data_IF_992454785665
#
_entry.id   IF_992454785665
#
_cell.length_a   1.000
_cell.length_b   1.000
_cell.length_c   1.000
_cell.angle_alpha   90.00
_cell.angle_beta   90.00
_cell.angle_gamma   90.00
#
_symmetry.space_group_name_H-M   'P 1'
#
loop_
_entity.id
_entity.type
_entity.pdbx_description
1 polymer ?
#
# COMPACT_ATOMS: atom_id res chain seq x y z
N UNK A 1 -14.72 -22.23 -18.04
CA UNK A 1 -15.72 -20.89 -18.24
C UNK A 1 -15.43 -21.13 -20.05
N UNK A 2 -16.81 -20.66 -20.89
CA UNK A 2 -16.42 -20.65 -22.08
C UNK A 2 -16.58 -18.95 -22.30
N UNK A 3 -15.79 -18.11 -22.83
CA UNK A 3 -16.20 -16.54 -23.33
C UNK A 3 -16.87 -16.95 -24.47
N UNK A 4 -17.78 -16.54 -25.00
CA UNK A 4 -18.52 -15.94 -25.97
C UNK A 4 -18.37 -14.40 -26.48
N UNK A 5 -17.33 -13.93 -26.71
CA UNK A 5 -17.26 -12.45 -26.59
C UNK A 5 -16.48 -12.28 -28.23
N UNK A 6 -16.96 -10.93 -28.96
CA UNK A 6 -15.78 -10.26 -30.32
C UNK A 6 -14.28 -10.47 -29.75
N UNK A 7 -13.86 -10.74 -30.56
CA UNK A 7 -12.55 -10.99 -30.50
C UNK A 7 -11.31 -9.63 -31.72
N UNK A 8 -11.07 -8.56 -31.23
CA UNK A 8 -11.05 -7.97 -30.33
C UNK A 8 -11.85 -7.17 -29.56
N UNK A 9 -11.67 -7.01 -28.17
CA UNK A 9 -12.73 -6.49 -27.23
C UNK A 9 -12.23 -4.90 -26.80
N UNK A 10 -13.06 -4.16 -26.57
CA UNK A 10 -13.14 -2.73 -25.98
C UNK A 10 -12.87 -2.92 -24.52
N UNK A 11 -11.77 -2.08 -23.88
CA UNK A 11 -11.63 -1.44 -22.45
C UNK A 11 -12.50 -1.43 -21.56
N UNK A 12 -13.95 -1.40 -21.63
CA UNK A 12 -14.58 -1.42 -20.56
C UNK A 12 -15.54 -2.45 -20.64
N UNK A 13 -15.28 -3.58 -21.83
CA UNK A 13 -15.56 -4.89 -21.74
C UNK A 13 -14.99 -5.62 -21.18
N UNK A 14 -13.35 -5.38 -20.99
CA UNK A 14 -12.38 -6.11 -19.96
C UNK A 14 -12.42 -5.62 -18.68
N UNK A 15 -12.67 -4.42 -18.40
CA UNK A 15 -13.34 -4.65 -17.36
C UNK A 15 -14.39 -4.88 -16.30
N UNK A 16 -15.73 -4.75 -17.37
CA UNK A 16 -16.27 -5.91 -16.79
C UNK A 16 -16.38 -7.31 -16.48
N UNK A 17 -15.64 -7.86 -17.49
CA UNK A 17 -15.28 -9.29 -17.15
C UNK A 17 -14.54 -9.73 -16.34
N UNK A 18 -13.64 -8.44 -15.82
CA UNK A 18 -12.16 -9.28 -14.68
C UNK A 18 -13.50 -8.42 -13.21
N UNK A 19 -13.88 -7.51 -13.35
CA UNK A 19 -14.75 -7.46 -12.21
C UNK A 19 -16.09 -8.44 -11.83
N UNK A 20 -16.38 -8.99 -13.00
CA UNK A 20 -17.38 -10.66 -12.85
C UNK A 20 -16.25 -11.98 -12.57
N UNK A 21 -15.22 -11.75 -12.94
CA UNK A 21 -14.06 -12.75 -12.40
C UNK A 21 -13.59 -12.56 -11.06
N UNK A 22 -13.50 -11.70 -10.43
CA UNK A 22 -13.11 -10.80 -8.85
C UNK A 22 -14.28 -10.75 -8.12
N UNK A 23 -15.34 -11.06 -8.65
CA UNK A 23 -16.42 -11.08 -7.83
C UNK A 23 -16.96 -9.89 -6.91
N UNK A 24 -18.31 -10.26 -6.36
CA UNK A 24 -18.27 -9.27 -5.27
C UNK A 24 -17.38 -9.14 -4.04
N UNK A 25 -15.90 -9.29 -4.30
CA UNK A 25 -14.82 -9.03 -3.14
C UNK A 25 -14.80 -7.83 -2.93
N UNK A 26 -15.13 -7.75 -1.70
CA UNK A 26 -15.10 -5.94 -0.56
C UNK A 26 -13.68 -5.73 -0.80
N UNK A 27 -12.71 -6.43 -1.03
CA UNK A 27 -11.54 -6.86 -0.21
C UNK A 27 -10.38 -6.12 -1.72
N UNK A 28 -11.24 -5.52 -3.03
CA UNK A 28 -10.18 -5.26 -3.85
C UNK A 28 -10.76 -3.38 -4.14
N UNK A 29 -10.74 -2.40 -3.09
CA UNK A 29 -11.46 -1.72 -3.21
C UNK A 29 -10.43 -0.46 -3.47
N UNK A 30 -9.38 -0.82 -4.36
CA UNK A 30 -8.17 0.24 -4.95
C UNK A 30 -7.73 -0.49 -5.79
N UNK A 31 -7.95 -1.49 -6.95
CA UNK A 31 -7.20 -1.96 -8.07
C UNK A 31 -6.61 -0.61 -8.63
N UNK A 32 -5.72 -0.36 -9.07
CA UNK A 32 -4.91 0.20 -9.79
C UNK A 32 -6.04 0.56 -11.81
N UNK A 33 -5.70 1.50 -11.95
CA UNK A 33 -6.61 1.57 -13.14
C UNK A 33 -6.03 0.87 -13.78
N UNK A 34 -6.94 -0.54 -13.94
CA UNK A 34 -7.13 -1.89 -15.21
C UNK A 34 -6.70 -1.39 -16.45
N UNK A 35 -6.71 -0.36 -17.03
CA UNK A 35 -6.96 0.31 -18.16
C UNK A 35 -5.63 0.73 -18.98
N UNK A 36 -4.66 1.21 -17.37
CA UNK A 36 -3.21 1.43 -17.18
C UNK A 36 -2.85 0.28 -17.43
N UNK A 37 -3.08 -0.70 -16.72
CA UNK A 37 -2.27 -1.93 -16.70
C UNK A 37 -2.02 -2.74 -18.08
N UNK A 38 -2.94 -2.73 -18.42
CA UNK A 38 -3.43 -3.57 -19.96
C UNK A 38 -2.70 -2.61 -21.41
N UNK A 39 -2.64 -1.58 -20.77
CA UNK A 39 -1.49 -0.29 -21.66
C UNK A 39 -2.34 -0.22 -22.42
N UNK A 40 -3.61 -0.26 -22.63
CA UNK A 40 -4.50 -0.11 -23.59
C UNK A 40 -3.82 1.48 -24.82
N UNK A 41 -3.82 1.27 -25.98
CA UNK A 41 -3.00 1.49 -27.17
C UNK A 41 -4.66 2.50 -27.20
N UNK A 42 -4.30 3.48 -27.57
CA UNK A 42 -5.00 4.94 -27.69
C UNK A 42 -5.60 4.60 -29.10
N UNK A 43 -5.78 3.44 -29.98
CA UNK A 43 -6.86 3.39 -30.90
C UNK A 43 -6.79 1.85 -31.35
N UNK A 44 -6.65 1.15 -30.61
CA UNK A 44 -6.64 -0.77 -30.82
C UNK A 44 -7.66 -0.94 -29.45
N UNK A 45 -8.08 -2.58 -30.10
CA UNK A 45 -8.76 -3.06 -28.94
C UNK A 45 -7.96 -4.52 -28.37
N UNK A 46 -8.12 -4.81 -27.35
CA UNK A 46 -7.09 -5.81 -26.33
C UNK A 46 -7.98 -6.85 -27.13
N UNK A 47 -6.68 -7.96 -27.36
CA UNK A 47 -6.29 -9.23 -27.66
C UNK A 47 -6.71 -9.68 -26.74
N UNK A 48 -8.00 -10.69 -26.50
CA UNK A 48 -7.94 -11.76 -25.71
C UNK A 48 -7.94 -12.68 -25.98
N UNK A 49 -7.00 -13.99 -25.14
CA UNK A 49 -7.20 -15.37 -25.21
C UNK A 49 -8.01 -16.23 -24.90
N UNK A 50 -8.01 -17.64 -24.72
CA UNK A 50 -8.44 -18.41 -23.25
C UNK A 50 -6.95 -19.33 -23.29
N UNK A 51 -6.47 -19.92 -22.27
CA UNK A 51 -5.52 -20.68 -22.08
C UNK A 51 -6.12 -22.26 -21.41
N UNK A 52 -5.41 -23.36 -21.82
CA UNK A 52 -5.62 -24.51 -20.85
C UNK A 52 -4.45 -24.87 -20.76
N UNK A 53 -3.65 -25.33 -19.71
CA UNK A 53 -2.70 -26.09 -19.27
C UNK A 53 -2.79 -27.76 -19.57
N UNK A 54 -1.65 -27.87 -20.08
CA UNK A 54 -1.13 -29.20 -20.46
C UNK A 54 -0.56 -30.13 -18.96
N UNK A 55 -1.43 -31.63 -19.24
CA UNK A 55 -0.07 -32.49 -18.47
C UNK A 55 0.84 -32.15 -18.01
N UNK A 56 2.12 -31.60 -18.42
CA UNK A 56 3.03 -31.51 -17.77
C UNK A 56 3.31 -29.92 -17.62
N UNK A 57 2.06 -29.32 -17.31
CA UNK A 57 2.11 -27.87 -17.30
C UNK A 57 2.08 -26.43 -17.79
N UNK A 58 2.45 -27.06 -18.84
CA UNK A 58 2.94 -25.97 -20.21
C UNK A 58 0.91 -25.29 -20.42
N UNK A 59 1.48 -24.24 -20.35
CA UNK A 59 0.58 -22.74 -20.86
C UNK A 59 0.22 -23.07 -22.26
N UNK A 60 -0.67 -23.42 -22.77
CA UNK A 60 -1.34 -23.13 -24.50
C UNK A 60 -2.01 -22.39 -24.92
N UNK A 61 -2.21 -21.40 -25.75
CA UNK A 61 -3.78 -20.49 -26.02
C UNK A 61 -4.52 -21.56 -26.87
N UNK A 62 -5.66 -21.20 -26.92
CA UNK A 62 -6.82 -22.06 -27.31
C UNK A 62 -7.86 -20.89 -28.07
N UNK A 63 -8.45 -19.90 -27.55
CA UNK A 63 -9.37 -18.94 -28.48
C UNK A 63 -8.97 -17.55 -28.38
N UNK A 64 -7.59 -17.80 -28.93
CA UNK A 64 -7.27 -15.86 -29.22
C UNK A 64 -7.38 -15.47 -31.41
N UNK A 65 -6.78 -14.52 -31.13
CA UNK A 65 -6.36 -14.06 -32.32
C UNK A 65 -5.27 -14.91 -33.38
N UNK A 66 -5.30 -15.22 -34.09
CA UNK A 66 -4.26 -16.37 -35.26
C UNK A 66 -3.15 -15.78 -35.09
N UNK A 67 -1.81 -16.22 -34.92
CA UNK A 67 -0.47 -15.56 -35.37
C UNK A 67 0.05 -14.66 -34.32
N UNK A 68 -0.80 -13.83 -33.26
CA UNK A 68 -0.69 -13.05 -32.10
C UNK A 68 -0.96 -13.31 -30.75
N UNK A 69 0.04 -13.20 -29.87
CA UNK A 69 -0.06 -12.83 -28.49
C UNK A 69 -1.02 -12.57 -27.92
N UNK A 70 -2.04 -13.07 -26.88
CA UNK A 70 -2.90 -12.41 -26.29
C UNK A 70 -2.35 -10.98 -25.58
N UNK A 71 -3.22 -9.25 -25.08
CA UNK A 71 -2.95 -8.52 -24.32
C UNK A 71 -3.47 -9.45 -22.62
N UNK A 72 -4.15 -10.32 -22.81
CA UNK A 72 -4.95 -10.89 -21.21
C UNK A 72 -5.14 -11.95 -21.89
N UNK A 73 -4.95 -12.96 -20.81
CA UNK A 73 -4.84 -14.52 -21.02
C UNK A 73 -5.93 -15.18 -20.18
N UNK A 74 -7.46 -15.57 -20.09
CA UNK A 74 -8.19 -16.06 -19.49
C UNK A 74 -7.77 -17.71 -19.02
N UNK A 75 -7.50 -18.31 -17.99
CA UNK A 75 -6.82 -19.52 -17.86
C UNK A 75 -7.85 -20.68 -16.68
N UNK A 76 -8.42 -21.54 -17.22
CA UNK A 76 -8.89 -22.61 -16.21
C UNK A 76 -8.42 -23.86 -16.45
N UNK A 77 -7.92 -23.89 -14.97
CA UNK A 77 -7.31 -24.86 -14.17
C UNK A 77 -7.69 -25.64 -13.45
N UNK A 78 -8.23 -27.06 -13.92
CA UNK A 78 -9.17 -27.86 -13.35
C UNK A 78 -8.11 -28.62 -11.66
N UNK A 79 -8.78 -28.57 -10.61
CA UNK A 79 -8.03 -29.61 -9.98
C UNK A 79 -9.13 -29.25 -8.56
N UNK A 80 -8.69 -29.30 -7.60
CA UNK A 80 -9.25 -29.27 -6.31
C UNK A 80 -8.23 -29.15 -5.07
N UNK A 81 -8.56 -28.12 -4.04
CA UNK A 81 -7.81 -27.71 -3.41
C UNK A 81 -6.66 -28.77 -2.08
N UNK A 82 -5.60 -28.50 -2.58
CA UNK A 82 -4.31 -29.23 -2.06
C UNK A 82 -3.69 -30.18 -3.19
N UNK A 83 -4.51 -30.00 -4.35
CA UNK A 83 -3.59 -30.70 -5.43
C UNK A 83 -3.02 -29.25 -6.03
N UNK A 84 -1.81 -29.92 -6.36
CA UNK A 84 -0.05 -28.78 -6.50
C UNK A 84 -0.63 -28.67 -8.25
N UNK A 85 -0.72 -27.75 -8.88
CA UNK A 85 -0.64 -27.77 -10.26
C UNK A 85 0.61 -26.44 -10.60
N UNK A 86 1.61 -27.09 -11.43
CA UNK A 86 2.65 -25.95 -12.03
C UNK A 86 2.44 -25.54 -13.34
N UNK A 87 2.40 -24.22 -13.24
CA UNK A 87 2.08 -23.82 -14.47
C UNK A 87 3.14 -23.08 -15.23
N UNK A 88 3.66 -23.98 -16.20
CA UNK A 88 4.81 -23.49 -17.03
C UNK A 88 4.49 -22.41 -18.30
N UNK A 89 4.55 -21.04 -18.23
CA UNK A 89 4.28 -20.01 -18.69
C UNK A 89 5.19 -19.87 -20.37
N UNK A 90 5.35 -20.58 -21.36
CA UNK A 90 5.91 -20.33 -22.40
C UNK A 90 6.68 -18.86 -23.09
N UNK A 91 7.46 -18.58 -22.90
CA UNK A 91 7.91 -17.46 -23.82
C UNK A 91 7.57 -16.49 -24.55
N UNK A 92 6.82 -17.36 -25.97
CA UNK A 92 6.01 -16.42 -26.84
C UNK A 92 4.43 -16.05 -25.99
N UNK A 93 4.32 -16.41 -24.94
CA UNK A 93 3.16 -15.99 -24.35
C UNK A 93 3.73 -14.99 -22.94
N UNK A 94 4.75 -15.24 -22.12
CA UNK A 94 5.17 -14.66 -21.55
C UNK A 94 5.57 -13.35 -21.69
N UNK A 95 6.55 -13.02 -22.76
CA UNK A 95 6.97 -11.94 -22.89
C UNK A 95 6.23 -10.62 -23.69
N UNK A 96 4.85 -11.13 -23.88
CA UNK A 96 3.99 -10.14 -24.72
C UNK A 96 3.01 -9.60 -23.74
N UNK A 97 2.19 -11.09 -23.00
CA UNK A 97 0.99 -10.96 -22.53
C UNK A 97 1.04 -10.04 -20.96
N UNK A 98 0.12 -8.99 -20.74
CA UNK A 98 0.11 -7.90 -19.85
C UNK A 98 -0.89 -8.51 -18.88
N UNK A 99 -1.87 -9.58 -18.99
CA UNK A 99 -2.56 -9.72 -17.95
C UNK A 99 -2.92 -11.24 -17.56
N UNK A 100 -2.48 -12.02 -16.88
CA UNK A 100 -3.18 -13.65 -16.55
C UNK A 100 -3.96 -13.32 -15.68
N UNK A 101 -5.34 -14.20 -15.85
CA UNK A 101 -6.20 -14.60 -14.69
C UNK A 101 -6.50 -16.08 -14.81
N UNK A 102 -6.59 -16.80 -13.71
CA UNK A 102 -6.25 -17.82 -13.28
C UNK A 102 -7.84 -18.42 -12.60
N UNK A 103 -8.69 -19.59 -13.03
CA UNK A 103 -10.14 -19.97 -12.24
C UNK A 103 -9.19 -21.15 -11.97
N UNK A 104 -9.32 -21.54 -10.22
CA UNK A 104 -8.91 -22.69 -10.16
C UNK A 104 -8.96 -23.25 -8.59
N UNK A 105 -9.39 -24.05 -8.35
CA UNK A 105 -9.44 -24.51 -6.84
C UNK A 105 -8.57 -25.63 -6.46
N UNK A 106 -7.22 -25.70 -7.38
CA UNK A 106 -5.89 -26.33 -7.08
C UNK A 106 -5.09 -25.53 -7.29
N UNK A 107 -3.83 -25.94 -5.90
CA UNK A 107 -2.84 -25.17 -5.78
C UNK A 107 -1.76 -24.73 -6.74
N UNK A 108 -1.88 -23.51 -7.06
CA UNK A 108 -0.69 -23.18 -8.58
C UNK A 108 0.66 -23.07 -7.89
N UNK A 109 1.34 -23.05 -8.85
CA UNK A 109 2.83 -23.10 -8.79
C UNK A 109 3.71 -22.25 -9.69
N UNK A 110 4.03 -20.90 -9.87
CA UNK A 110 4.83 -20.03 -11.08
C UNK A 110 5.67 -19.26 -10.67
N UNK A 111 6.24 -19.18 -11.62
CA UNK A 111 7.71 -18.32 -11.89
C UNK A 111 7.80 -17.43 -13.49
N UNK A 112 7.38 -16.15 -12.71
CA UNK A 112 7.66 -15.67 -13.86
C UNK A 112 8.58 -14.52 -13.88
N UNK A 113 8.79 -13.79 -14.92
CA UNK A 113 10.10 -12.88 -15.47
C UNK A 113 9.85 -11.20 -15.28
N UNK A 114 10.35 -10.31 -16.07
CA UNK A 114 9.90 -9.24 -16.14
C UNK A 114 9.50 -8.36 -17.33
N UNK A 115 8.60 -8.09 -17.31
CA UNK A 115 7.66 -6.97 -18.14
C UNK A 115 6.12 -6.60 -17.18
N UNK A 116 6.10 -5.57 -17.40
CA UNK A 116 4.56 -5.06 -16.51
C UNK A 116 3.50 -5.93 -16.94
N UNK A 117 3.22 -6.73 -15.82
CA UNK A 117 2.26 -7.88 -15.45
C UNK A 117 0.89 -7.79 -14.25
N UNK A 118 -0.31 -7.90 -14.55
CA UNK A 118 -1.24 -8.32 -14.19
C UNK A 118 -1.57 -9.77 -13.51
N UNK A 119 -1.57 -10.95 -12.69
CA UNK A 119 -1.77 -11.89 -12.33
C UNK A 119 -2.86 -11.57 -11.19
N UNK A 120 -3.50 -12.16 -11.91
CA UNK A 120 -5.03 -12.68 -11.00
C UNK A 120 -5.32 -14.24 -10.34
N UNK A 121 -5.30 -14.49 -9.10
CA UNK A 121 -5.30 -16.13 -8.93
C UNK A 121 -6.57 -16.53 -8.55
N UNK A 122 -6.59 -17.92 -8.37
CA UNK A 122 -7.91 -18.54 -7.57
C UNK A 122 -8.26 -18.70 -6.17
N UNK A 123 -8.55 -19.58 -5.82
CA UNK A 123 -8.82 -20.56 -4.72
C UNK A 123 -7.87 -21.33 -3.67
N UNK A 124 -6.88 -21.81 -4.82
CA UNK A 124 -6.21 -22.25 -4.32
C UNK A 124 -5.15 -21.88 -3.13
N UNK A 125 -4.54 -22.68 -2.46
CA UNK A 125 -3.08 -22.03 -1.69
C UNK A 125 -2.13 -21.84 -2.92
N UNK A 126 -1.95 -20.69 -3.37
CA UNK A 126 -0.72 -20.46 -4.48
C UNK A 126 0.78 -19.91 -4.26
N UNK A 127 1.45 -20.42 -4.99
CA UNK A 127 3.15 -20.38 -4.98
C UNK A 127 3.13 -19.17 -5.88
N UNK A 128 3.51 -18.04 -6.15
CA UNK A 128 3.74 -17.03 -7.12
C UNK A 128 5.12 -16.39 -6.68
N UNK A 129 6.23 -16.72 -7.95
CA UNK A 129 7.37 -15.91 -7.62
C UNK A 129 7.36 -15.47 -9.23
N UNK A 130 7.50 -13.59 -8.89
CA UNK A 130 7.73 -12.89 -10.20
C UNK A 130 8.57 -11.93 -10.06
N UNK A 131 10.17 -12.11 -10.92
CA UNK A 131 11.16 -11.81 -10.76
C UNK A 131 11.47 -10.34 -11.73
N UNK A 132 12.13 -9.34 -10.97
CA UNK A 132 13.23 -8.73 -11.84
C UNK A 132 12.23 -7.56 -11.43
N UNK A 133 12.62 -6.31 -12.26
CA UNK A 133 12.23 -4.81 -11.99
C UNK A 133 11.04 -3.86 -12.34
N UNK A 134 10.27 -4.57 -13.02
CA UNK A 134 9.29 -3.69 -13.27
C UNK A 134 8.05 -3.47 -12.38
N UNK A 135 7.47 -2.53 -12.73
CA UNK A 135 5.87 -2.92 -11.58
C UNK A 135 5.13 -4.13 -12.15
N UNK A 136 4.06 -4.82 -10.73
CA UNK A 136 3.82 -5.43 -11.28
C UNK A 136 1.89 -5.15 -10.32
N UNK A 137 0.84 -6.18 -10.54
CA UNK A 137 0.07 -6.46 -10.20
C UNK A 137 -0.27 -7.80 -9.95
N UNK A 138 -0.58 -8.22 -8.46
CA UNK A 138 -0.41 -9.76 -7.90
C UNK A 138 -1.59 -10.19 -6.94
N UNK A 139 -2.77 -10.56 -7.15
CA UNK A 139 -4.07 -10.72 -6.50
C UNK A 139 -4.28 -12.13 -6.48
N UNK A 140 -3.92 -12.77 -4.68
CA UNK A 140 -3.69 -14.36 -4.12
C UNK A 140 -4.88 -15.17 -4.86
N UNK A 141 -5.97 -13.91 -4.66
CA UNK A 141 -7.35 -14.63 -4.21
C UNK A 141 -7.76 -15.23 -2.82
N UNK A 142 -8.61 -16.59 -3.00
CA UNK A 142 -8.88 -16.97 -1.56
C UNK A 142 -7.60 -17.84 -1.73
N UNK A 143 -7.55 -18.34 -0.47
CA UNK A 143 -5.89 -19.10 0.17
C UNK A 143 -5.55 -19.27 0.92
N UNK A 144 -4.45 -19.53 1.25
CA UNK A 144 -3.00 -19.21 1.98
C UNK A 144 -1.96 -19.25 1.24
N UNK A 145 -1.53 -17.95 -0.20
CA UNK A 145 -1.18 -17.73 -0.56
C UNK A 145 0.36 -17.47 -0.38
N UNK A 146 1.39 -17.69 -1.03
CA UNK A 146 2.70 -17.21 -1.15
C UNK A 146 2.79 -16.18 -2.29
N UNK A 147 3.11 -14.99 -1.98
CA UNK A 147 3.26 -13.84 -3.56
C UNK A 147 4.51 -13.58 -2.72
N UNK A 148 5.41 -13.75 -4.02
CA UNK A 148 6.52 -12.97 -4.23
C UNK A 148 6.79 -12.05 -5.59
N UNK A 149 7.31 -10.76 -5.21
CA UNK A 149 7.40 -9.93 -6.43
C UNK A 149 8.66 -9.82 -6.04
N UNK A 150 9.33 -8.67 -6.58
CA UNK A 150 10.67 -8.61 -6.73
C UNK A 150 11.46 -7.33 -6.67
N UNK A 151 10.97 -6.41 -7.91
CA UNK A 151 11.11 -5.28 -7.75
C UNK A 151 10.61 -4.20 -8.52
N UNK A 152 10.61 -2.78 -8.88
CA UNK A 152 9.53 -2.13 -9.30
C UNK A 152 8.21 -1.39 -8.51
N UNK A 153 7.33 -0.96 -8.68
CA UNK A 153 6.15 -0.14 -8.20
C UNK A 153 5.15 -0.93 -7.93
N UNK A 154 5.12 -1.84 -6.92
CA UNK A 154 4.47 -3.32 -7.32
C UNK A 154 2.98 -2.91 -6.47
N UNK A 155 1.45 -3.65 -6.68
CA UNK A 155 0.65 -3.87 -6.13
C UNK A 155 0.41 -5.14 -5.78
N UNK A 156 0.49 -5.62 -4.31
CA UNK A 156 -0.44 -7.12 -4.49
C UNK A 156 -1.24 -6.93 -3.04
N UNK A 157 -2.03 -7.42 -3.07
CA UNK A 157 -3.31 -8.69 -2.83
C UNK A 157 -3.00 -9.91 -2.07
N UNK A 158 -3.25 -10.30 -1.03
CA UNK A 158 -2.91 -11.26 -0.43
C UNK A 158 -4.63 -11.54 -0.28
N UNK A 159 -5.52 -11.31 -0.49
CA UNK A 159 -7.30 -11.16 -0.50
C UNK A 159 -7.90 -12.07 0.49
N UNK A 160 -7.71 -13.11 0.69
CA UNK A 160 -8.87 -14.25 1.48
C UNK A 160 -7.62 -15.54 2.21
N UNK A 161 -7.13 -15.11 3.28
CA UNK A 161 -6.58 -16.20 3.75
C UNK A 161 -5.56 -15.73 4.92
N UNK A 162 -4.62 -17.07 4.86
CA UNK A 162 -3.21 -16.32 5.65
C UNK A 162 -2.09 -16.31 4.97
N UNK A 163 -1.92 -15.14 4.26
CA UNK A 163 -0.64 -14.89 3.31
C UNK A 163 0.30 -14.58 3.51
N UNK A 164 1.44 -14.76 2.82
CA UNK A 164 2.71 -14.90 2.56
C UNK A 164 2.77 -13.33 1.79
N UNK A 165 3.23 -12.52 2.04
CA UNK A 165 3.91 -11.59 0.75
C UNK A 165 4.69 -11.01 1.16
N UNK A 166 6.36 -11.06 -0.31
CA UNK A 166 7.35 -10.31 -0.29
C UNK A 166 7.16 -9.43 -2.07
N UNK A 167 7.24 -8.08 -1.17
CA UNK A 167 7.37 -7.00 -2.49
C UNK A 167 9.10 -6.81 -2.82
N UNK A 168 9.62 -6.32 -2.28
CA UNK A 168 11.29 -6.45 -2.32
C UNK A 168 11.52 -4.83 -2.44
N UNK A 169 11.72 -4.53 -3.64
CA UNK A 169 12.83 -3.29 -4.32
C UNK A 169 12.02 -2.41 -4.85
N UNK A 170 11.44 -1.54 -4.55
CA UNK A 170 10.36 -0.34 -5.15
C UNK A 170 9.52 0.15 -3.53
N UNK A 171 8.53 1.41 -4.45
CA UNK A 171 7.75 1.79 -3.61
C UNK A 171 6.37 1.12 -3.91
N UNK A 172 6.18 0.01 -2.89
CA UNK A 172 4.84 -0.92 -3.29
C UNK A 172 3.57 -0.96 -2.47
N UNK A 173 2.40 -1.35 -2.93
CA UNK A 173 1.64 -0.71 -2.26
C UNK A 173 0.72 -2.63 -1.88
N UNK A 174 0.14 -2.70 -0.78
CA UNK A 174 0.32 -4.39 -0.14
C UNK A 174 -1.33 -4.25 0.24
N UNK A 175 -2.33 -4.77 -0.17
CA UNK A 175 -3.81 -4.90 0.30
C UNK A 175 -3.55 -6.44 1.23
N UNK A 176 -3.65 -6.17 2.56
CA UNK A 176 -3.56 -7.03 3.58
C UNK A 176 -4.90 -7.86 3.24
N UNK A 177 -5.82 -7.89 3.09
CA UNK A 177 -6.94 -8.94 3.15
C UNK A 177 -7.75 -9.53 4.23
N UNK A 178 -8.08 -10.48 4.18
CA UNK A 178 -8.44 -11.31 5.46
C UNK A 178 -7.66 -12.69 5.51
N UNK A 179 -7.45 -12.51 7.08
CA UNK A 179 -7.28 -13.78 7.57
C UNK A 179 -5.58 -13.22 8.72
N UNK A 180 -4.70 -14.16 8.56
CA UNK A 180 -3.66 -13.92 9.38
C UNK A 180 -2.66 -13.87 8.84
N UNK A 181 -2.10 -12.39 8.18
CA UNK A 181 -0.99 -12.25 6.90
C UNK A 181 0.53 -11.96 7.76
N UNK A 182 1.55 -12.82 6.68
CA UNK A 182 2.36 -11.61 7.00
C UNK A 182 3.35 -11.90 5.91
N UNK A 183 4.47 -9.87 6.09
CA UNK A 183 3.98 -9.12 4.98
C UNK A 183 5.54 -8.87 5.65
N UNK A 184 6.12 -8.85 4.68
CA UNK A 184 7.43 -7.96 3.86
C UNK A 184 7.57 -7.04 3.16
N UNK A 185 7.13 -5.83 2.83
CA UNK A 185 7.34 -4.68 1.96
C UNK A 185 8.45 -4.35 1.12
N UNK A 186 9.37 -4.43 1.77
CA UNK A 186 11.07 -4.46 1.88
C UNK A 186 11.97 -2.98 1.53
N UNK A 187 12.16 -2.57 0.48
CA UNK A 187 13.02 -1.95 0.39
C UNK A 187 12.35 -0.37 -0.64
N UNK A 188 11.93 0.22 0.07
CA UNK A 188 11.10 1.63 -0.43
C UNK A 188 10.58 2.57 0.65
N UNK A 189 10.10 3.42 -0.36
CA UNK A 189 8.32 3.69 0.45
C UNK A 189 7.20 2.80 0.49
N UNK A 190 6.74 1.99 1.52
CA UNK A 190 5.81 1.03 1.13
C UNK A 190 4.52 1.34 2.19
N UNK A 191 3.98 1.24 1.26
CA UNK A 191 1.67 1.15 1.52
C UNK A 191 1.33 0.14 2.05
N UNK A 192 0.63 -0.35 3.32
CA UNK A 192 0.25 -1.22 3.30
C UNK A 192 -1.20 -0.91 3.69
N UNK A 193 -2.36 -1.21 3.35
CA UNK A 193 -3.92 -0.95 2.94
C UNK A 193 -4.75 -2.05 3.74
N UNK A 194 -5.35 -1.54 4.63
CA UNK A 194 -6.25 -2.24 5.51
C UNK A 194 -7.81 -2.09 4.87
N UNK A 195 -8.30 -3.19 5.06
CA UNK A 195 -9.81 -3.52 5.08
C UNK A 195 -10.41 -2.74 6.54
N UNK A 196 -11.12 -1.12 6.15
CA UNK A 196 -12.21 -0.74 7.47
C UNK A 196 -11.09 0.12 8.10
N UNK A 197 -12.21 0.58 9.36
CA UNK A 197 -11.72 1.91 9.66
C UNK A 197 -10.70 1.68 10.79
N UNK A 198 -9.79 2.50 11.11
CA UNK A 198 -8.30 2.64 11.97
C UNK A 198 -9.07 1.96 13.46
N UNK A 199 -9.88 2.80 13.65
CA UNK A 199 -10.52 2.75 15.54
C UNK A 199 -10.72 0.90 15.57
N UNK A 200 -11.15 -0.06 14.39
CA UNK A 200 -11.36 -1.01 14.64
C UNK A 200 -10.00 -1.97 14.95
N UNK A 201 -8.57 -1.37 14.86
CA UNK A 201 -7.66 -1.90 14.30
C UNK A 201 -6.55 -1.16 16.38
N UNK A 202 -5.78 -2.34 16.78
CA UNK A 202 -4.69 -2.31 17.79
C UNK A 202 -3.45 -3.10 16.78
N UNK A 203 -2.32 -2.14 17.33
CA UNK A 203 -1.02 -2.21 16.88
C UNK A 203 -0.34 -2.48 18.64
N UNK A 204 0.98 -3.65 17.98
CA UNK A 204 2.05 -3.83 18.50
C UNK A 204 3.02 -3.84 18.17
N UNK A 205 4.20 -3.25 18.50
CA UNK A 205 5.43 -3.45 18.75
C UNK A 205 5.75 -4.71 19.00
N UNK A 206 6.31 -5.66 18.46
CA UNK A 206 6.44 -7.26 18.54
C UNK A 206 7.78 -7.18 18.24
N UNK A 207 8.88 -6.07 18.18
CA UNK A 207 10.33 -6.30 18.24
C UNK A 207 10.83 -6.38 16.91
N UNK A 208 12.33 -6.59 16.79
CA UNK A 208 12.80 -6.84 15.35
C UNK A 208 12.68 -5.86 14.10
N UNK A 209 11.67 -4.98 14.31
CA UNK A 209 10.96 -4.36 13.09
C UNK A 209 10.03 -4.52 12.82
N UNK A 210 9.15 -5.42 13.70
CA UNK A 210 8.00 -5.95 13.11
C UNK A 210 6.71 -5.51 13.92
N UNK A 211 6.16 -4.65 13.40
CA UNK A 211 4.79 -5.01 13.69
C UNK A 211 3.33 -5.40 13.57
N UNK A 212 2.64 -5.81 14.77
CA UNK A 212 1.86 -6.62 14.83
C UNK A 212 0.08 -5.89 14.95
N UNK A 213 -0.56 -5.72 13.60
CA UNK A 213 -1.73 -4.98 13.41
C UNK A 213 -3.07 -6.04 13.60
N UNK A 214 -3.77 -5.79 14.60
CA UNK A 214 -5.01 -6.93 15.38
C UNK A 214 -6.05 -5.96 14.75
N UNK A 215 -6.72 -7.26 14.33
CA UNK A 215 -8.26 -6.37 14.45
C UNK A 215 -9.33 -6.98 15.37
N UNK A 216 -9.70 -5.68 15.89
CA UNK A 216 -10.70 -5.87 17.33
C UNK A 216 -11.72 -6.57 16.81
N UNK A 217 -12.55 -6.31 16.06
CA UNK A 217 -14.06 -7.16 15.59
C UNK A 217 -13.83 -8.62 15.49
N UNK A 218 -12.88 -8.79 14.71
CA UNK A 218 -12.25 -10.48 14.24
C UNK A 218 -10.95 -10.94 14.37
N UNK A 219 -10.03 -11.20 15.84
CA UNK A 219 -9.26 -11.74 16.11
C UNK A 219 -8.85 -12.78 15.28
N UNK A 220 -9.22 -13.40 14.05
CA UNK A 220 -8.93 -14.43 13.00
C UNK A 220 -7.74 -13.35 12.33
N UNK A 221 -8.23 -11.69 12.14
CA UNK A 221 -8.06 -11.35 11.14
C UNK A 221 -6.63 -10.05 11.52
N UNK A 222 -5.27 -10.29 11.57
CA UNK A 222 -4.07 -9.78 11.78
C UNK A 222 -3.13 -10.01 10.63
N UNK A 223 -2.16 -8.93 10.41
CA UNK A 223 -1.08 -8.86 9.71
C UNK A 223 0.20 -8.51 10.81
N UNK A 224 1.02 -9.12 11.16
CA UNK A 224 2.73 -9.03 11.33
C UNK A 224 3.71 -8.52 9.55
N UNK A 225 3.68 -7.21 9.90
CA UNK A 225 4.11 -5.97 9.19
C UNK A 225 5.64 -5.35 9.00
N UNK A 226 6.25 -6.03 8.58
CA UNK A 226 8.32 -5.37 8.29
C UNK A 226 8.35 -4.38 7.40
N UNK A 227 8.91 -3.63 7.39
CA UNK A 227 9.71 -2.66 6.14
C UNK A 227 9.06 -1.80 5.60
N UNK A 228 7.90 -1.79 6.28
CA UNK A 228 6.96 -0.68 5.54
C UNK A 228 6.85 0.48 6.45
N UNK A 229 6.73 1.82 5.78
CA UNK A 229 6.79 2.98 6.20
C UNK A 229 5.30 3.69 6.38
N UNK A 230 4.27 3.10 5.96
CA UNK A 230 2.74 3.94 5.73
C UNK A 230 1.50 2.56 5.53
N UNK A 231 0.58 2.65 6.48
CA UNK A 231 -0.97 2.49 6.89
C UNK A 231 -1.94 3.03 6.41
N UNK A 232 -2.71 2.62 5.66
CA UNK A 232 -3.57 3.25 4.96
C UNK A 232 -5.41 2.70 5.72
N UNK A 233 -6.09 3.44 6.39
CA UNK A 233 -7.03 2.73 6.25
C UNK A 233 -8.87 3.19 6.03
N UNK A 234 -10.29 2.58 5.77
CA UNK A 234 -10.71 2.78 4.88
C UNK A 234 -11.81 4.18 5.15
N UNK A 235 -11.59 4.83 6.30
CA UNK A 235 -12.05 6.05 6.94
C UNK A 235 -11.09 7.24 6.47
N UNK A 236 -9.93 6.93 5.51
CA UNK A 236 -9.00 7.70 4.67
C UNK A 236 -7.94 8.79 6.44
N UNK A 237 -8.27 7.67 7.32
CA UNK A 237 -6.90 8.19 8.39
C UNK A 237 -5.68 7.01 7.79
N UNK A 238 -4.74 7.29 8.59
CA UNK A 238 -3.54 6.66 8.26
C UNK A 238 -2.89 6.51 9.66
N UNK A 239 -1.89 5.88 9.04
CA UNK A 239 -0.37 5.43 10.59
C UNK A 239 1.18 5.44 9.44
N UNK A 240 1.51 6.59 10.21
CA UNK A 240 3.07 6.93 9.92
C UNK A 240 4.18 5.80 10.56
N UNK A 241 4.76 4.89 9.91
CA UNK A 241 5.82 4.29 10.65
C UNK A 241 7.08 4.46 10.76
N UNK A 242 7.84 4.74 11.84
CA UNK A 242 9.24 5.71 11.40
C UNK A 242 9.81 4.83 12.51
N UNK A 243 11.56 4.90 12.15
CA UNK A 243 12.57 4.81 12.57
C UNK A 243 13.25 5.07 14.16
N UNK A 244 12.94 6.58 14.24
CA UNK A 244 13.53 7.47 15.22
C UNK A 244 12.60 8.61 15.67
N UNK A 245 12.89 8.84 16.58
CA UNK A 245 11.80 10.20 17.50
C UNK A 245 12.48 11.95 16.37
N UNK A 246 13.52 11.67 15.55
CA UNK A 246 13.40 12.71 14.30
C UNK A 246 12.72 12.94 13.15
N UNK A 247 12.52 11.29 12.72
CA UNK A 247 11.01 11.37 11.63
C UNK A 247 10.24 11.44 12.61
N UNK A 248 9.55 10.67 13.84
CA UNK A 248 8.40 10.99 14.18
C UNK A 248 7.80 12.84 14.23
N UNK A 249 8.95 13.20 14.85
CA UNK A 249 8.76 14.66 15.37
C UNK A 249 8.19 15.40 13.88
N UNK A 250 9.03 15.18 12.74
CA UNK A 250 8.47 15.61 11.65
C UNK A 250 7.29 15.04 11.21
N UNK A 251 6.75 13.94 11.33
CA UNK A 251 5.95 13.30 11.06
C UNK A 251 4.70 14.10 11.53
N UNK A 252 4.93 14.65 12.72
CA UNK A 252 3.57 15.16 13.99
C UNK A 252 3.48 16.38 13.68
N UNK A 253 4.47 17.22 12.73
CA UNK A 253 4.02 18.66 11.89
C UNK A 253 2.84 18.21 11.47
N UNK A 254 2.18 17.20 10.77
CA UNK A 254 1.24 17.81 10.08
C UNK A 254 -0.08 17.84 10.89
N UNK A 255 0.18 17.21 12.22
CA UNK A 255 -0.85 16.85 13.06
C UNK A 255 -1.42 18.31 13.31
N UNK A 256 -0.24 18.95 14.80
CA UNK A 256 0.43 20.31 14.58
C UNK A 256 -0.46 21.41 13.97
N UNK A 257 -0.24 21.58 12.75
CA UNK A 257 0.35 22.57 11.79
C UNK A 257 -1.18 22.40 11.03
N UNK A 258 -1.64 21.48 10.67
CA UNK A 258 -2.91 21.29 9.82
C UNK A 258 -4.04 20.57 9.85
N UNK A 259 -3.50 19.61 11.62
CA UNK A 259 -4.93 18.95 12.51
C UNK A 259 -5.80 17.93 11.57
N UNK A 260 -4.61 17.25 10.70
CA UNK A 260 -5.26 15.71 10.36
C UNK A 260 -3.50 14.98 9.89
N UNK A 261 -4.14 13.88 9.62
CA UNK A 261 -2.77 13.16 9.05
C UNK A 261 -1.87 13.35 7.93
N UNK A 262 -0.80 12.85 7.60
CA UNK A 262 0.20 12.96 6.60
C UNK A 262 -0.40 11.96 5.53
N UNK A 263 -0.54 12.30 4.47
CA UNK A 263 -0.94 11.32 3.38
C UNK A 263 0.47 10.75 2.57
N UNK A 264 -0.26 9.47 1.94
CA UNK A 264 1.50 8.92 1.58
C UNK A 264 2.77 9.64 0.69
N UNK A 265 2.22 10.56 -0.25
CA UNK A 265 3.28 11.43 -0.68
C UNK A 265 4.28 11.95 0.30
N UNK A 266 3.57 12.99 0.78
CA UNK A 266 3.80 13.91 2.14
C UNK A 266 4.97 13.70 2.96
N UNK A 267 4.03 12.31 3.33
CA UNK A 267 5.04 10.96 4.58
C UNK A 267 6.25 11.09 3.85
N UNK A 268 6.04 10.47 2.75
CA UNK A 268 7.09 9.90 1.85
C UNK A 268 8.59 10.84 1.59
N UNK A 269 7.95 11.92 1.45
CA UNK A 269 8.70 13.19 0.56
C UNK A 269 9.61 13.95 2.19
N UNK A 270 8.98 14.23 3.30
CA UNK A 270 9.39 14.65 4.68
C UNK A 270 10.35 13.64 5.38
N UNK A 271 10.12 12.15 5.22
CA UNK A 271 10.76 11.27 5.65
C UNK A 271 12.26 11.38 4.53
N UNK A 272 11.97 11.37 3.53
CA UNK A 272 13.50 11.62 2.44
C UNK A 272 14.33 12.65 3.31
N UNK A 273 13.43 14.00 3.45
CA UNK A 273 14.13 15.19 3.65
C UNK A 273 15.19 15.17 5.32
N UNK A 274 14.51 14.14 6.06
CA UNK A 274 15.07 13.59 7.66
C UNK A 274 16.11 13.12 6.90
N UNK A 275 16.50 11.78 5.92
CA UNK A 275 17.50 10.92 5.74
C UNK A 275 18.19 11.77 5.07
N UNK A 276 17.91 12.27 4.23
CA UNK A 276 19.04 13.28 3.20
C UNK A 276 19.39 14.63 4.25
N UNK A 277 19.45 14.26 6.03
CA UNK A 277 19.95 15.47 6.63
C UNK A 277 19.45 16.60 6.74
N UNK A 278 18.37 17.01 6.22
CA UNK A 278 17.46 18.29 6.73
C UNK A 278 17.03 18.44 8.02
N UNK A 279 17.50 19.36 8.74
CA UNK A 279 17.31 19.72 9.91
C UNK A 279 15.72 19.96 9.93
N UNK A 280 15.20 19.93 11.55
CA UNK A 280 13.87 19.61 11.91
C UNK A 280 13.16 21.32 11.47
N UNK A 281 14.56 22.11 12.02
CA UNK A 281 13.96 23.91 11.85
C UNK A 281 13.39 23.93 10.59
N UNK A 282 14.69 23.31 9.13
CA UNK A 282 14.23 23.56 7.97
C UNK A 282 12.94 22.95 7.73
N UNK A 283 12.29 21.86 8.03
CA UNK A 283 11.15 21.06 7.43
C UNK A 283 9.97 21.77 8.31
N UNK A 284 10.32 22.31 9.81
CA UNK A 284 9.03 22.99 10.31
C UNK A 284 8.93 24.09 9.33
N UNK A 285 10.29 25.38 9.27
CA UNK A 285 9.83 26.18 8.29
C UNK A 285 8.83 26.11 6.92
N UNK A 286 9.35 24.87 6.22
CA UNK A 286 8.61 24.12 4.69
C UNK A 286 7.01 24.29 5.33
N UNK A 287 6.91 23.96 6.14
CA UNK A 287 5.40 23.45 6.81
C UNK A 287 4.75 24.94 6.84
N UNK A 288 5.28 25.89 7.98
CA UNK A 288 4.98 27.06 8.18
C UNK A 288 4.71 27.79 6.91
N UNK A 289 5.64 27.85 5.97
CA UNK A 289 5.44 28.79 4.62
C UNK A 289 5.13 28.13 3.65
N UNK A 290 4.14 26.87 3.51
CA UNK A 290 3.44 26.24 2.70
C UNK A 290 2.25 26.91 2.61
N UNK A 291 1.90 26.94 1.29
CA UNK A 291 0.00 27.38 1.20
C UNK A 291 -0.66 26.82 1.70
N UNK A 292 -0.88 25.17 1.89
CA UNK A 292 -1.75 24.57 3.20
C UNK A 292 -1.67 25.48 4.24
N UNK A 293 -0.73 25.53 5.18
CA UNK A 293 -0.11 26.53 5.98
C UNK A 293 -1.10 27.79 5.74
N UNK A 294 -0.98 28.13 5.35
CA UNK A 294 -1.29 29.82 5.10
C UNK A 294 -2.75 29.84 4.58
N UNK A 295 -3.04 29.28 4.01
CA UNK A 295 -4.64 28.91 3.43
C UNK A 295 -5.54 28.45 4.86
N UNK A 296 -5.43 27.05 5.52
CA UNK A 296 -5.94 26.63 6.29
C UNK A 296 -5.80 27.92 7.66
N UNK A 297 -4.69 28.82 7.91
CA UNK A 297 -4.34 29.27 9.20
C UNK A 297 -4.28 30.86 9.25
N UNK A 298 -4.08 30.83 8.00
CA UNK A 298 -4.04 32.36 7.88
C UNK A 298 -2.48 33.27 7.96
N UNK A 299 -2.42 34.33 8.74
CA UNK A 299 -1.24 34.48 9.52
C UNK A 299 -1.41 35.00 10.97
N UNK A 300 -1.41 33.90 11.66
CA UNK A 300 -2.11 34.31 12.99
C UNK A 300 -1.44 35.00 13.89
N UNK A 301 -1.66 36.26 14.97
CA UNK A 301 -0.57 36.15 16.06
C UNK A 301 0.25 35.19 16.71
N UNK A 302 1.29 35.33 17.98
CA UNK A 302 1.65 34.58 18.56
C UNK A 302 0.53 33.84 19.63
N UNK A 303 -0.33 34.54 19.88
CA UNK A 303 -1.16 33.68 21.07
C UNK A 303 -2.20 32.86 20.65
N UNK A 304 -2.41 33.29 19.02
CA UNK A 304 -3.62 32.26 18.61
C UNK A 304 -2.60 31.15 17.86
N UNK A 305 -1.04 31.77 17.63
CA UNK A 305 -0.60 30.46 17.02
C UNK A 305 -0.39 29.24 18.11
N UNK A 306 -0.07 29.38 19.12
CA UNK A 306 -0.23 28.67 20.59
C UNK A 306 -1.26 28.22 20.88
N UNK A 307 -2.41 29.16 20.83
CA UNK A 307 -3.64 28.46 21.08
C UNK A 307 -3.99 27.04 19.84
N UNK A 308 -3.95 27.56 18.36
CA UNK A 308 -3.22 26.51 17.52
C UNK A 308 -2.72 25.75 17.58
N UNK A 309 -1.28 25.65 18.14
CA UNK A 309 -0.68 24.51 18.48
C UNK A 309 -0.89 23.39 19.52
N UNK A 310 -1.62 23.95 20.75
CA UNK A 310 -1.95 23.11 21.75
C UNK A 310 -3.29 22.61 21.51
N UNK A 311 -4.41 23.50 20.42
CA UNK A 311 -5.59 22.57 20.18
C UNK A 311 -5.46 21.19 19.33
N UNK A 312 -4.69 21.64 18.63
CA UNK A 312 -4.18 20.30 17.37
C UNK A 312 -3.08 19.48 18.23
N UNK A 313 -2.22 19.24 18.84
CA UNK A 313 -0.87 18.68 18.76
C UNK A 313 -2.04 17.91 20.48
N UNK A 314 -2.36 18.75 21.48
CA UNK A 314 -2.80 18.20 22.15
C UNK A 314 -4.08 18.25 22.91
N UNK A 315 -5.18 17.82 21.78
CA UNK A 315 -6.25 17.90 22.25
C UNK A 315 -6.72 18.64 23.27
N UNK A 316 -6.45 19.80 23.77
CA UNK A 316 -7.02 20.89 24.73
C UNK A 316 -6.35 22.41 24.45
N UNK A 317 -7.04 23.00 25.50
CA UNK A 317 -7.00 24.70 25.43
C UNK A 317 -5.68 24.52 25.92
N UNK A 318 -4.74 25.84 25.84
CA UNK A 318 -3.51 26.35 26.70
C UNK A 318 -4.16 26.60 27.95
N UNK A 319 -3.25 26.46 28.71
CA UNK A 319 -3.33 26.85 30.13
C UNK A 319 -2.75 27.73 29.99
N UNK A 320 -3.41 28.84 30.72
CA UNK A 320 -3.10 30.21 31.11
C UNK A 320 -1.39 30.35 31.21
N UNK A 321 -0.78 29.44 31.94
CA UNK A 321 0.75 29.73 32.33
C UNK A 321 1.41 28.92 30.95
N UNK A 322 1.38 27.79 30.52
CA UNK A 322 1.73 27.57 29.30
C UNK A 322 1.50 28.19 27.92
N UNK A 323 0.50 28.85 27.85
CA UNK A 323 0.66 30.18 26.56
C UNK A 323 1.14 31.38 27.32
N UNK A 324 1.15 31.74 28.48
CA UNK A 324 2.26 32.55 28.46
C UNK A 324 3.77 32.34 28.34
N UNK A 325 4.02 31.59 28.39
CA UNK A 325 5.44 30.78 29.03
C UNK A 325 5.96 31.25 26.88
N UNK A 326 5.20 30.44 26.13
CA UNK A 326 5.09 30.29 24.75
C UNK A 326 5.70 31.87 23.95
N UNK A 327 3.97 32.49 24.18
CA UNK A 327 3.58 33.60 23.47
C UNK A 327 4.96 34.73 24.32
N UNK A 328 5.54 34.47 25.40
CA UNK A 328 6.99 35.73 25.60
C UNK A 328 7.85 35.00 25.23
N UNK A 329 8.06 33.78 24.61
CA UNK A 329 9.21 32.97 23.84
C UNK A 329 9.50 34.05 22.51
N UNK A 330 8.13 33.54 21.88
CA UNK A 330 8.06 34.52 20.49
C UNK A 330 8.10 35.67 20.55
N UNK A 331 7.49 36.65 21.58
CA UNK A 331 7.79 38.07 21.51
C UNK A 331 9.15 38.41 21.91
N UNK A 332 10.11 37.99 22.28
CA UNK A 332 11.49 37.63 22.83
C UNK A 332 12.18 36.85 21.76
N UNK A 333 11.66 36.66 20.75
CA UNK A 333 12.10 36.50 19.18
C UNK A 333 12.73 35.33 19.18
N UNK A 334 12.21 34.33 20.13
CA UNK A 334 12.07 32.87 19.06
C UNK A 334 11.62 32.56 18.38
N UNK A 335 11.28 31.35 17.27
CA UNK A 335 11.00 31.43 15.90
C UNK A 335 9.77 30.75 15.98
N UNK A 336 9.00 30.40 14.89
CA UNK A 336 7.31 29.76 15.50
C UNK A 336 7.99 28.17 15.20
N UNK A 337 9.09 27.85 13.95
CA UNK A 337 9.80 26.53 13.95
C UNK A 337 10.44 25.71 15.52
N UNK A 338 10.92 26.65 16.12
CA UNK A 338 11.25 26.48 17.91
C UNK A 338 10.51 26.19 18.46
N UNK A 339 9.00 26.69 18.22
CA UNK A 339 8.19 26.45 19.00
C UNK A 339 7.27 25.23 19.28
N UNK A 340 6.81 25.01 17.85
CA UNK A 340 6.36 23.81 17.32
C UNK A 340 7.28 22.68 17.45
N UNK A 341 8.74 22.77 17.02
CA UNK A 341 9.30 21.65 17.14
C UNK A 341 9.22 20.88 18.64
N UNK A 342 9.34 22.40 19.35
CA UNK A 342 9.28 22.16 21.25
C UNK A 342 7.97 21.02 21.74
N UNK A 343 6.53 21.56 20.92
CA UNK A 343 5.84 20.99 21.67
C UNK A 343 5.53 19.41 20.92
N UNK A 344 5.73 19.18 19.69
CA UNK A 344 5.75 18.20 19.29
C UNK A 344 6.84 17.23 20.00
N UNK A 345 7.88 17.70 19.95
CA UNK A 345 8.76 16.35 20.85
C UNK A 345 8.76 16.53 21.62
N UNK A 346 7.44 16.98 22.47
CA UNK A 346 7.12 16.66 24.19
C UNK A 346 6.77 14.78 24.39
N UNK A 347 6.74 14.45 25.65
CA UNK A 347 5.97 13.14 26.23
C UNK A 347 4.24 13.47 25.79
N UNK A 348 3.76 14.25 26.06
CA UNK A 348 2.80 14.85 25.82
C UNK A 348 1.78 14.76 24.62
N UNK A 349 2.81 15.36 23.29
CA UNK A 349 2.37 15.31 22.40
C UNK A 349 2.74 14.01 21.50
N UNK A 350 3.76 13.16 21.82
CA UNK A 350 3.82 11.62 21.70
C UNK A 350 2.62 10.81 22.08
N UNK A 351 1.93 11.41 23.27
CA UNK A 351 0.95 10.40 23.74
C UNK A 351 -0.62 11.27 23.14
N UNK A 352 -1.01 12.14 22.98
CA UNK A 352 -1.83 12.28 22.40
C UNK A 352 -2.04 12.25 20.66
N UNK A 353 -1.01 12.60 19.91
CA UNK A 353 -0.59 11.85 18.54
C UNK A 353 -0.31 10.73 18.25
N UNK A 354 -1.86 9.51 17.92
CA UNK A 354 -1.47 8.12 17.88
C UNK A 354 -1.44 7.57 16.25
N UNK A 355 -1.12 8.79 15.46
CA UNK A 355 -0.94 8.06 14.37
C UNK A 355 0.61 8.42 13.58
N UNK A 356 1.33 7.94 14.66
CA UNK A 356 2.80 8.52 14.52
C UNK A 356 3.67 7.21 15.30
N UNK A 357 3.91 5.91 15.33
CA UNK A 357 4.21 4.75 15.91
C UNK A 357 5.91 4.71 15.12
N UNK A 358 6.83 4.91 16.35
CA UNK A 358 8.41 4.46 16.36
C UNK A 358 8.37 2.64 16.27
N UNK A 359 9.09 2.02 14.80
CA UNK A 359 9.17 0.32 15.31
C UNK A 359 10.34 0.95 14.42
N UNK A 360 11.93 1.01 15.35
CA UNK A 360 13.17 0.55 15.13
C UNK A 360 13.10 -0.78 14.21
N UNK A 361 13.40 -0.10 13.02
CA UNK A 361 13.75 -1.51 11.95
C UNK A 361 15.25 -1.96 12.46
N UNK A 362 14.88 -3.40 11.90
CA UNK A 362 16.48 -4.22 11.81
C UNK A 362 17.23 -3.74 10.45
N UNK A 363 17.55 -2.71 10.22
CA UNK A 363 18.38 -2.16 8.93
C UNK A 363 19.49 -3.21 7.99
N UNK A 364 19.67 -3.73 7.27
CA UNK A 364 20.76 -4.26 6.62
C UNK A 364 21.82 -3.78 5.89
#
# INVERSE_FOLDING_TARGET
MAFNYDIPASPQEVVEMLQDILGDNPGLPNLPDLIEIIGVPPSGGINLAEGTVAEDGTLTTTNGQEGTTPDVLFVDVPGNAGEQQEINVPGGIEGNTRLYTFSSDADLTMDLNTIERGVILGNGNDFVTIAGDHDTILSGGNGNDTLITSGGNDWVSGDRGNDSVSTGAGDDTIVTGLGRDTIDAGEGFDVVEFGGDIGNFRFFDVGDGDLLVHNKPSPANSAVISDAEFLQFNDNESIVLVNNETEAEAMRLYDALFDRDADADGAQYWLDQVDNGTSLTDIANGFLSSAEFQDANGSPDNAAFVDLLYQNTLDRDADAAGKEFWVSALDSGATQADVVISIVGSDEAANAIDNVHIIPGNQV
#
